data_IF_379849051636
#
_entry.id   IF_379849051636
#
_cell.length_a   1.000
_cell.length_b   1.000
_cell.length_c   1.000
_cell.angle_alpha   90.00
_cell.angle_beta   90.00
_cell.angle_gamma   90.00
#
_symmetry.space_group_name_H-M   'P 1'
#
loop_
_entity.id
_entity.type
_entity.pdbx_description
1 polymer ?
#
# COMPACT_ATOMS: atom_id res chain seq x y z
N UNK A 1 42.00 12.15 -4.09
CA UNK A 1 41.87 11.96 -2.69
C UNK A 1 40.65 11.80 -3.05
N UNK A 2 40.24 10.07 -2.40
CA UNK A 2 38.97 9.95 -2.47
C UNK A 2 37.70 11.13 -1.64
N UNK A 3 36.83 10.79 -2.33
CA UNK A 3 35.86 11.55 -2.11
C UNK A 3 35.10 10.54 -1.26
N UNK A 4 35.05 11.33 0.25
CA UNK A 4 34.17 10.35 1.29
C UNK A 4 32.90 9.43 0.73
N UNK A 5 32.91 8.70 0.45
CA UNK A 5 31.12 8.28 0.12
C UNK A 5 30.45 8.28 1.50
N UNK A 6 29.28 8.71 1.08
CA UNK A 6 27.98 8.67 2.48
C UNK A 6 28.11 7.06 2.82
N UNK A 7 28.00 7.09 3.92
CA UNK A 7 28.11 5.74 4.23
C UNK A 7 26.44 5.49 5.07
N UNK A 8 25.85 4.65 4.29
CA UNK A 8 24.49 4.25 4.13
C UNK A 8 24.03 3.00 4.62
N UNK A 9 22.76 2.55 5.63
CA UNK A 9 22.76 1.31 6.22
C UNK A 9 22.46 0.46 4.52
N UNK A 10 23.05 -1.02 4.85
CA UNK A 10 22.89 -1.57 3.42
C UNK A 10 21.04 -2.71 3.87
N UNK A 11 20.98 -2.34 5.37
CA UNK A 11 19.71 -3.20 5.84
C UNK A 11 19.46 -3.19 6.85
N UNK A 12 18.03 -3.20 6.82
CA UNK A 12 17.34 -2.98 8.14
C UNK A 12 16.95 -4.39 8.73
N UNK A 13 17.08 -4.25 10.15
CA UNK A 13 16.73 -5.38 11.15
C UNK A 13 15.74 -4.97 11.41
N UNK A 14 14.63 -6.36 11.43
CA UNK A 14 13.73 -6.10 12.51
C UNK A 14 14.05 -7.09 13.77
N UNK A 15 13.85 -6.50 15.10
CA UNK A 15 14.04 -7.18 16.01
C UNK A 15 12.81 -8.10 16.25
N UNK A 16 13.23 -10.14 15.89
CA UNK A 16 12.06 -10.60 16.01
C UNK A 16 11.47 -11.30 17.55
N UNK A 17 12.47 -10.97 18.28
CA UNK A 17 12.00 -11.04 19.76
C UNK A 17 10.89 -10.33 20.39
N UNK A 18 10.92 -9.11 19.52
CA UNK A 18 9.92 -7.96 19.88
C UNK A 18 8.91 -7.95 19.12
N UNK A 19 8.86 -8.67 17.90
CA UNK A 19 7.71 -8.17 16.85
C UNK A 19 6.79 -9.11 16.84
N UNK A 20 5.39 -8.10 16.77
CA UNK A 20 4.08 -8.81 16.93
C UNK A 20 3.27 -8.21 15.69
N UNK A 21 2.13 -8.83 15.42
CA UNK A 21 1.37 -8.43 14.18
C UNK A 21 0.83 -6.32 14.67
N UNK A 22 0.77 -6.31 15.43
CA UNK A 22 0.63 -5.07 16.17
C UNK A 22 2.36 -4.55 16.29
N UNK A 23 2.98 -4.51 16.84
CA UNK A 23 4.55 -3.92 17.17
C UNK A 23 5.81 -4.49 15.93
N UNK A 24 6.73 -3.49 15.53
CA UNK A 24 7.73 -3.83 15.55
C UNK A 24 8.95 -2.69 15.77
N UNK A 25 10.16 -3.14 15.67
CA UNK A 25 11.07 -2.67 16.17
C UNK A 25 12.17 -2.70 15.43
N UNK A 26 12.57 -1.81 14.61
CA UNK A 26 13.87 -1.77 13.33
C UNK A 26 14.99 -0.68 13.58
N UNK A 27 16.19 -1.82 13.41
CA UNK A 27 16.99 -0.85 13.43
C UNK A 27 17.80 -1.09 11.83
N UNK A 28 18.90 0.53 11.66
CA UNK A 28 19.44 0.65 10.74
C UNK A 28 20.50 1.49 10.92
N UNK A 29 21.56 0.80 10.50
CA UNK A 29 22.94 1.27 10.94
C UNK A 29 23.75 0.42 9.99
N UNK A 30 25.10 1.71 9.72
CA UNK A 30 25.30 2.96 10.40
C UNK A 30 24.91 3.90 9.46
N UNK A 31 24.35 5.07 10.31
CA UNK A 31 24.31 6.60 9.14
C UNK A 31 25.66 7.48 10.06
N UNK A 32 25.95 8.20 9.06
CA UNK A 32 26.51 9.18 8.97
C UNK A 32 26.04 9.79 10.71
N UNK A 33 27.11 10.57 11.57
CA UNK A 33 26.59 11.50 12.25
C UNK A 33 25.55 12.68 12.25
N UNK A 34 24.51 12.28 12.94
CA UNK A 34 23.41 13.17 12.32
C UNK A 34 21.62 12.67 11.45
N UNK A 35 22.79 12.28 10.62
CA UNK A 35 21.22 11.68 9.09
C UNK A 35 20.53 10.35 10.22
N UNK A 36 20.69 9.83 11.10
CA UNK A 36 19.68 9.21 11.85
C UNK A 36 18.86 9.76 12.49
N UNK A 37 18.93 11.14 12.70
CA UNK A 37 17.93 11.83 13.48
C UNK A 37 16.85 12.98 12.17
N UNK A 38 17.69 12.80 10.84
CA UNK A 38 16.93 13.61 9.68
C UNK A 38 16.32 12.45 9.33
N UNK A 39 16.74 11.30 9.13
CA UNK A 39 15.82 9.71 8.63
C UNK A 39 14.39 9.77 9.38
N UNK A 40 14.73 9.18 10.78
CA UNK A 40 13.66 9.05 11.63
C UNK A 40 12.63 9.90 11.97
N UNK A 41 13.30 11.28 11.92
CA UNK A 41 12.11 12.24 12.28
C UNK A 41 11.12 11.98 10.64
N UNK A 42 11.94 12.21 9.83
CA UNK A 42 11.31 12.28 8.57
C UNK A 42 10.02 11.23 8.21
N UNK A 43 10.47 9.72 8.72
CA UNK A 43 9.85 8.53 8.82
C UNK A 43 8.73 8.70 10.02
N UNK A 44 8.58 9.47 10.57
CA UNK A 44 7.89 9.13 11.79
C UNK A 44 6.74 9.83 11.66
N UNK A 45 7.57 11.42 10.82
CA UNK A 45 6.09 12.52 10.38
C UNK A 45 5.35 11.83 9.59
N UNK A 46 5.28 10.92 8.47
CA UNK A 46 5.46 10.44 7.60
C UNK A 46 4.24 9.12 7.84
N UNK A 47 4.68 8.41 8.93
CA UNK A 47 3.72 7.46 9.46
C UNK A 47 2.78 7.72 9.94
N UNK A 48 2.69 9.26 10.68
CA UNK A 48 1.48 9.57 11.52
C UNK A 48 0.75 9.98 10.73
N UNK A 49 1.03 11.08 9.66
CA UNK A 49 0.40 11.80 9.07
C UNK A 49 0.09 11.33 7.78
N UNK A 50 0.92 10.26 6.62
CA UNK A 50 0.72 9.98 5.74
C UNK A 50 0.08 8.62 5.37
N UNK A 51 -0.28 7.61 6.30
CA UNK A 51 -0.85 6.70 6.07
C UNK A 51 -2.12 6.21 5.69
N UNK A 52 -2.76 5.72 4.65
CA UNK A 52 -3.82 5.66 4.47
C UNK A 52 -4.68 4.34 5.49
N UNK A 53 -5.97 4.72 5.82
CA UNK A 53 -6.79 3.63 6.63
C UNK A 53 -8.12 3.09 6.15
N UNK A 54 -8.97 2.34 6.89
CA UNK A 54 -10.35 2.59 6.74
C UNK A 54 -10.84 2.49 8.36
N UNK A 55 -12.62 3.89 7.73
CA UNK A 55 -13.01 3.87 9.42
C UNK A 55 -14.45 4.52 9.34
N UNK A 56 -15.44 4.13 10.21
CA UNK A 56 -16.71 4.28 10.77
C UNK A 56 -16.78 5.72 9.71
N UNK A 57 -17.53 6.43 9.34
CA UNK A 57 -17.71 7.81 8.64
C UNK A 57 -19.42 8.02 8.94
N UNK A 58 -20.60 7.20 9.36
CA UNK A 58 -21.78 7.43 9.80
C UNK A 58 -22.44 6.22 9.90
N UNK A 59 -23.49 6.20 10.57
CA UNK A 59 -24.02 4.77 11.39
C UNK A 59 -25.93 5.08 10.89
N UNK A 60 -26.12 4.46 10.83
CA UNK A 60 -27.92 4.46 10.46
C UNK A 60 -28.07 3.57 12.09
N UNK A 61 -28.78 3.64 12.93
CA UNK A 61 -29.38 2.99 13.78
C UNK A 61 -30.90 3.38 13.89
N UNK A 62 -31.85 2.12 13.84
CA UNK A 62 -33.35 1.51 13.71
C UNK A 62 -34.00 2.32 14.81
N UNK A 63 -34.64 3.02 15.02
CA UNK A 63 -34.99 3.87 16.20
C UNK A 63 -34.72 5.08 16.56
N UNK A 64 -33.25 5.06 16.24
CA UNK A 64 -32.80 6.47 16.57
C UNK A 64 -32.92 7.69 15.33
N UNK A 65 -32.87 8.88 16.11
CA UNK A 65 -33.08 10.07 14.98
C UNK A 65 -32.01 11.00 15.41
N UNK A 66 -31.13 11.04 16.18
CA UNK A 66 -30.31 11.36 16.66
C UNK A 66 -28.89 11.13 17.49
N UNK A 67 -27.91 11.53 17.94
CA UNK A 67 -26.83 10.32 19.05
C UNK A 67 -27.08 10.78 19.87
N UNK A 68 -28.45 11.80 20.33
CA UNK A 68 -28.85 11.80 21.97
C UNK A 68 -29.76 10.96 22.31
N UNK A 69 -30.00 9.79 20.95
CA UNK A 69 -31.82 9.24 21.77
C UNK A 69 -31.25 8.07 22.36
N UNK A 70 -32.58 7.54 23.29
CA UNK A 70 -32.37 6.23 23.57
C UNK A 70 -33.11 5.17 22.44
N UNK A 71 -32.30 4.09 22.57
CA UNK A 71 -33.39 2.65 22.00
C UNK A 71 -34.05 2.10 23.18
N UNK A 72 -35.61 1.17 22.82
CA UNK A 72 -35.93 0.34 24.19
C UNK A 72 -35.18 -0.88 24.13
N UNK A 73 -35.06 -1.06 25.36
CA UNK A 73 -34.52 -2.79 25.59
C UNK A 73 -33.09 -2.46 25.32
N UNK A 74 -32.05 -1.35 25.10
CA UNK A 74 -30.92 -1.82 24.79
C UNK A 74 -30.39 -0.74 26.17
N UNK A 75 -29.18 -1.41 26.97
CA UNK A 75 -28.60 -0.89 28.31
C UNK A 75 -28.24 0.69 27.60
N UNK A 76 -27.33 0.64 26.61
CA UNK A 76 -26.43 1.85 25.88
C UNK A 76 -27.15 3.00 25.58
N UNK A 77 -27.17 4.43 25.29
CA UNK A 77 -27.02 5.11 24.96
C UNK A 77 -27.02 4.89 22.94
N UNK A 78 -27.69 6.33 22.67
CA UNK A 78 -26.68 5.83 21.06
C UNK A 78 -25.27 6.75 21.44
N UNK A 79 -25.11 8.10 21.56
CA UNK A 79 -23.48 8.43 22.24
C UNK A 79 -23.05 7.25 22.26
N UNK A 80 -22.94 6.28 23.26
CA UNK A 80 -22.06 5.22 24.04
C UNK A 80 -21.83 4.45 22.66
N UNK A 81 -22.95 3.75 21.75
CA UNK A 81 -23.08 2.89 20.88
C UNK A 81 -22.03 3.63 19.74
N UNK A 82 -21.93 4.76 19.47
CA UNK A 82 -21.22 5.52 18.84
C UNK A 82 -19.47 5.44 19.05
N UNK A 83 -19.49 5.93 20.32
CA UNK A 83 -18.10 5.90 20.97
C UNK A 83 -17.78 4.38 21.19
N UNK A 84 -18.32 3.04 21.36
CA UNK A 84 -17.58 1.78 20.71
C UNK A 84 -17.27 1.24 19.47
N UNK A 85 -18.22 1.95 18.44
CA UNK A 85 -18.54 1.83 17.28
C UNK A 85 -16.80 2.54 16.79
N UNK A 86 -16.63 3.57 17.19
CA UNK A 86 -15.24 4.53 16.95
C UNK A 86 -14.11 3.16 17.12
N UNK A 87 -13.75 2.33 18.02
CA UNK A 87 -13.05 2.15 18.96
C UNK A 87 -12.76 0.26 17.42
N UNK A 88 -13.57 0.06 16.75
CA UNK A 88 -13.96 -0.68 15.64
C UNK A 88 -12.62 -0.64 14.55
N UNK A 89 -11.83 -1.59 14.77
CA UNK A 89 -10.50 -1.66 13.73
C UNK A 89 -10.74 -2.22 12.26
N UNK A 90 -11.19 -1.76 10.98
CA UNK A 90 -11.55 -2.11 10.13
C UNK A 90 -10.72 -2.32 9.10
N UNK A 91 -10.48 -3.33 8.18
CA UNK A 91 -9.43 -3.27 7.15
C UNK A 91 -10.59 -3.08 5.86
N UNK A 92 -10.35 -1.76 5.07
CA UNK A 92 -10.56 -2.31 3.58
C UNK A 92 -10.38 -2.28 2.21
N UNK A 93 -10.60 -3.29 1.19
CA UNK A 93 -9.93 -3.62 0.14
C UNK A 93 -10.44 -2.87 -0.84
N UNK A 94 -9.76 -1.92 -1.95
CA UNK A 94 -10.39 -2.11 -3.18
C UNK A 94 -11.67 -0.76 -3.25
N UNK A 95 -12.43 -0.54 -2.66
CA UNK A 95 -13.35 0.09 -2.87
C UNK A 95 -12.91 2.04 -1.62
N UNK A 96 -13.68 2.87 -2.25
CA UNK A 96 -13.42 3.61 -1.15
C UNK A 96 -14.43 4.07 -0.10
N UNK A 97 -15.43 3.37 -0.58
CA UNK A 97 -16.70 3.21 0.51
C UNK A 97 -17.81 1.87 0.27
N UNK A 98 -17.95 1.59 1.89
CA UNK A 98 -18.82 0.12 1.75
C UNK A 98 -19.80 0.72 2.68
N UNK A 99 -21.13 -0.18 2.59
CA UNK A 99 -21.87 -0.62 4.16
C UNK A 99 -21.99 -1.77 4.87
N UNK A 100 -21.92 -2.01 6.04
CA UNK A 100 -22.11 -2.99 6.64
C UNK A 100 -23.15 -3.13 7.66
N UNK A 101 -23.99 -4.24 7.60
CA UNK A 101 -25.28 -4.09 8.28
C UNK A 101 -24.79 -5.08 9.81
N UNK A 102 -25.13 -4.60 10.67
CA UNK A 102 -25.32 -5.44 12.19
C UNK A 102 -26.89 -5.90 12.29
N UNK A 103 -27.52 -7.10 12.79
CA UNK A 103 -29.07 -7.40 13.19
C UNK A 103 -28.47 -7.91 14.06
N UNK A 104 -28.85 -7.89 15.63
CA UNK A 104 -28.99 -8.66 16.79
C UNK A 104 -30.36 -8.48 17.13
N UNK A 105 -31.06 -9.53 17.76
CA UNK A 105 -32.34 -9.76 18.72
C UNK A 105 -32.12 -10.80 19.56
N UNK A 106 -30.86 -11.31 20.12
CA UNK A 106 -30.58 -12.05 21.00
C UNK A 106 -30.17 -10.97 22.52
N UNK A 107 -30.99 -11.65 23.63
CA UNK A 107 -30.40 -10.65 24.56
C UNK A 107 -29.13 -11.19 25.49
N UNK A 108 -28.06 -10.39 25.88
CA UNK A 108 -26.71 -10.22 26.13
C UNK A 108 -25.98 -9.22 25.17
N UNK A 109 -24.44 -9.18 25.33
CA UNK A 109 -23.63 -8.66 24.72
C UNK A 109 -23.77 -8.67 22.98
N UNK A 110 -23.93 -7.50 22.51
CA UNK A 110 -23.92 -7.53 20.92
C UNK A 110 -22.40 -7.18 20.56
N UNK A 111 -21.71 -8.22 19.75
CA UNK A 111 -20.00 -7.63 19.88
C UNK A 111 -19.79 -7.63 17.91
N UNK A 112 -18.77 -7.01 17.69
CA UNK A 112 -18.08 -6.80 16.61
C UNK A 112 -18.85 -7.98 15.67
N UNK A 113 -18.21 -9.34 15.72
CA UNK A 113 -18.79 -10.36 15.37
C UNK A 113 -20.31 -10.52 15.29
N UNK A 114 -21.01 -9.73 15.28
CA UNK A 114 -22.37 -9.64 14.76
C UNK A 114 -22.69 -8.90 13.22
N UNK A 115 -21.37 -8.06 13.12
CA UNK A 115 -21.53 -7.45 12.09
C UNK A 115 -21.30 -8.43 10.78
N UNK A 116 -22.39 -8.39 9.59
CA UNK A 116 -22.55 -8.78 8.78
C UNK A 116 -21.01 -8.51 7.82
N UNK A 117 -20.17 -9.16 7.67
CA UNK A 117 -18.73 -8.60 6.97
C UNK A 117 -19.19 -8.61 5.33
N UNK A 118 -18.91 -8.06 4.43
CA UNK A 118 -19.04 -7.66 3.15
C UNK A 118 -17.78 -8.14 1.98
N UNK A 119 -18.08 -8.35 1.09
CA UNK A 119 -16.60 -8.45 0.11
C UNK A 119 -15.62 -7.66 0.48
N UNK A 120 -14.52 -7.69 0.69
CA UNK A 120 -13.39 -6.41 0.84
C UNK A 120 -13.62 -5.30 1.97
N UNK A 121 -14.22 -6.02 3.16
CA UNK A 121 -14.33 -5.62 4.60
C UNK A 121 -13.89 -6.74 5.79
N UNK A 122 -13.22 -6.16 6.17
CA UNK A 122 -12.13 -7.24 7.33
C UNK A 122 -12.40 -6.45 8.84
N UNK A 123 -13.22 -7.07 9.88
CA UNK A 123 -13.52 -6.49 10.85
C UNK A 123 -12.30 -7.65 11.95
N UNK A 124 -11.06 -6.47 12.62
CA UNK A 124 -10.25 -7.11 13.22
C UNK A 124 -10.32 -7.42 14.47
N UNK A 125 -10.51 -6.63 15.35
CA UNK A 125 -11.22 -7.07 16.67
C UNK A 125 -12.60 -7.48 16.96
N UNK A 126 -13.11 -8.68 16.48
CA UNK A 126 -14.54 -9.14 16.35
C UNK A 126 -15.20 -9.16 18.40
N UNK A 127 -14.16 -9.31 19.04
CA UNK A 127 -14.18 -9.58 20.84
C UNK A 127 -15.06 -7.75 20.99
N UNK A 128 -14.77 -6.90 20.31
CA UNK A 128 -15.13 -5.70 20.91
C UNK A 128 -17.04 -5.59 21.04
N UNK A 129 -17.08 -5.54 22.19
CA UNK A 129 -18.50 -5.16 23.05
C UNK A 129 -18.96 -3.46 22.06
N UNK A 130 -19.93 -3.94 21.61
CA UNK A 130 -20.68 -2.56 20.96
C UNK A 130 -21.98 -2.02 22.08
N UNK A 131 -23.07 -2.90 22.42
CA UNK A 131 -24.06 -2.86 23.12
C UNK A 131 -24.77 -4.06 23.61
N UNK A 132 -25.45 -3.95 25.23
CA UNK A 132 -26.31 -4.88 25.69
C UNK A 132 -27.62 -4.77 25.67
N UNK A 133 -27.99 -5.95 24.64
CA UNK A 133 -29.79 -5.86 24.24
C UNK A 133 -30.74 -6.80 25.88
N UNK A 134 -30.88 -5.94 26.40
CA UNK A 134 -32.00 -6.84 27.37
C UNK A 134 -33.26 -7.84 26.54
N UNK A 135 -33.97 -8.62 27.63
CA UNK A 135 -35.22 -9.45 27.13
C UNK A 135 -36.39 -8.25 25.97
N UNK A 136 -36.48 -9.13 24.87
CA UNK A 136 -36.96 -8.32 23.62
C UNK A 136 -36.51 -7.37 22.89
N UNK A 137 -35.37 -7.01 23.37
CA UNK A 137 -34.33 -5.32 22.70
C UNK A 137 -33.99 -6.46 21.11
N UNK A 138 -34.03 -5.74 20.36
CA UNK A 138 -33.55 -5.83 19.18
C UNK A 138 -32.22 -4.13 18.51
N UNK A 139 -31.51 -4.38 17.93
CA UNK A 139 -30.56 -3.69 17.32
C UNK A 139 -30.16 -3.91 16.32
N UNK A 140 -30.81 -3.02 15.09
CA UNK A 140 -30.17 -3.32 13.73
C UNK A 140 -29.51 -1.96 13.50
N UNK A 141 -28.50 -1.63 12.26
CA UNK A 141 -27.64 -0.87 12.71
C UNK A 141 -27.09 -0.93 11.00
N UNK A 142 -26.63 -0.20 10.13
CA UNK A 142 -25.89 0.08 8.85
C UNK A 142 -25.00 1.14 9.16
N UNK A 143 -23.96 0.63 9.04
CA UNK A 143 -22.43 1.44 9.30
C UNK A 143 -21.99 1.79 7.92
N UNK A 144 -21.88 2.91 7.54
CA UNK A 144 -20.77 3.06 6.75
C UNK A 144 -19.36 3.60 6.86
N UNK A 145 -18.76 2.72 6.01
CA UNK A 145 -17.03 2.50 6.33
C UNK A 145 -16.54 3.01 4.93
N UNK A 146 -15.73 3.95 5.37
CA UNK A 146 -14.83 4.59 4.13
C UNK A 146 -13.21 5.26 4.12
N UNK A 147 -12.72 4.93 3.30
CA UNK A 147 -10.48 4.94 3.24
C UNK A 147 -10.52 6.54 3.30
N UNK A 148 -9.93 6.63 3.78
CA UNK A 148 -8.76 8.16 3.83
C UNK A 148 -7.66 7.96 4.58
N UNK A 149 -7.15 9.61 5.27
CA UNK A 149 -6.22 9.46 5.57
C UNK A 149 -6.51 10.69 6.52
N UNK A 150 -5.57 10.65 7.78
CA UNK A 150 -5.48 10.93 9.27
C UNK A 150 -6.62 10.98 10.01
N UNK A 151 -7.39 12.42 10.35
CA UNK A 151 -8.86 12.77 11.22
C UNK A 151 -9.52 13.42 10.28
N UNK A 152 -10.78 13.01 10.29
CA UNK A 152 -11.79 13.77 9.47
C UNK A 152 -13.15 13.95 10.79
N UNK A 153 -13.47 15.01 10.65
CA UNK A 153 -14.52 15.61 11.91
C UNK A 153 -15.57 15.26 10.85
N UNK A 154 -16.72 15.05 12.44
CA UNK A 154 -18.15 14.55 12.24
C UNK A 154 -18.70 16.18 11.03
N UNK A 155 -18.61 17.02 11.60
CA UNK A 155 -18.31 18.06 10.60
C UNK A 155 -18.14 18.41 9.25
N UNK A 156 -17.00 18.02 8.54
CA UNK A 156 -16.33 17.72 7.22
C UNK A 156 -17.48 16.69 6.70
N UNK A 157 -17.48 15.61 7.75
CA UNK A 157 -18.19 13.93 6.62
C UNK A 157 -19.94 14.41 6.89
N UNK A 158 -20.37 15.49 7.21
CA UNK A 158 -22.41 15.69 7.78
C UNK A 158 -22.24 16.96 6.11
N UNK A 159 -20.67 17.08 5.31
CA UNK A 159 -21.28 17.76 4.19
C UNK A 159 -21.39 16.30 2.89
N UNK A 160 -21.01 15.62 3.46
CA UNK A 160 -21.35 14.64 2.03
C UNK A 160 -22.52 13.85 1.99
N UNK A 161 -23.06 13.94 0.73
CA UNK A 161 -24.63 13.42 0.37
C UNK A 161 -24.63 12.14 0.91
N UNK A 162 -25.57 11.72 1.69
CA UNK A 162 -26.05 10.65 2.26
C UNK A 162 -27.48 10.24 2.32
N UNK A 163 -28.07 8.62 2.15
CA UNK A 163 -29.13 8.64 2.67
C UNK A 163 -29.77 9.91 3.72
N UNK A 164 -31.35 9.72 4.51
CA UNK A 164 -31.68 10.29 5.12
C UNK A 164 -31.22 9.38 7.01
N UNK A 165 -31.05 9.86 7.87
CA UNK A 165 -31.08 8.55 9.02
C UNK A 165 -29.55 8.61 8.97
N UNK A 166 -28.67 8.77 8.68
CA UNK A 166 -27.43 8.73 9.23
C UNK A 166 -26.84 9.68 10.09
N UNK A 167 -26.54 9.45 11.08
CA UNK A 167 -25.50 9.81 12.34
C UNK A 167 -24.16 9.93 11.94
N UNK A 168 -23.38 11.11 11.29
CA UNK A 168 -22.42 11.02 11.37
C UNK A 168 -21.30 10.98 12.13
N UNK A 169 -20.09 10.58 12.04
CA UNK A 169 -19.23 10.41 13.29
C UNK A 169 -17.67 10.85 12.54
N UNK A 170 -17.04 11.26 14.07
CA UNK A 170 -15.46 11.29 13.30
C UNK A 170 -14.88 9.98 13.33
N UNK A 171 -13.80 10.16 12.16
CA UNK A 171 -13.21 8.85 11.47
C UNK A 171 -12.16 9.47 11.90
N UNK A 172 -10.99 8.39 12.29
CA UNK A 172 -9.89 8.08 12.39
C UNK A 172 -9.08 7.46 11.56
N UNK A 173 -8.46 7.55 10.33
CA UNK A 173 -7.82 6.41 9.40
C UNK A 173 -6.80 6.31 9.84
N UNK A 174 -6.09 6.48 10.37
CA UNK A 174 -4.57 6.01 10.72
C UNK A 174 -4.19 4.83 11.15
N UNK A 175 -3.76 3.77 10.74
CA UNK A 175 -3.63 2.78 11.47
C UNK A 175 -2.41 2.00 12.58
N UNK A 176 -1.83 3.95 12.51
CA UNK A 176 -0.37 3.64 13.07
C UNK A 176 -0.81 4.52 14.54
N UNK A 177 -0.97 3.70 15.46
CA UNK A 177 -1.11 4.27 17.23
C UNK A 177 0.36 4.66 17.81
N UNK A 178 1.42 4.57 17.44
CA UNK A 178 2.62 5.09 18.35
C UNK A 178 3.19 4.99 17.47
N UNK A 179 4.72 5.52 17.18
CA UNK A 179 6.07 5.69 16.70
C UNK A 179 6.59 6.66 17.25
N UNK A 180 7.66 5.66 18.00
CA UNK A 180 8.98 6.16 18.50
C UNK A 180 10.71 6.04 18.35
N UNK A 181 11.20 7.04 17.65
CA UNK A 181 12.44 6.51 17.05
C UNK A 181 14.04 7.07 18.33
N UNK A 182 14.77 6.66 18.24
CA UNK A 182 16.04 6.95 19.16
C UNK A 182 17.12 6.76 17.58
N UNK A 183 18.12 7.61 18.35
CA UNK A 183 19.43 7.63 17.44
C UNK A 183 20.67 7.16 18.72
N UNK A 184 21.16 6.34 18.21
CA UNK A 184 22.08 5.26 19.54
C UNK A 184 23.54 5.86 18.51
N UNK A 185 24.45 6.13 19.81
CA UNK A 185 25.83 5.96 18.54
C UNK A 185 26.36 4.81 18.50
N UNK A 186 26.94 4.19 17.17
CA UNK A 186 27.22 3.04 16.45
C UNK A 186 28.37 3.26 15.98
N UNK A 187 29.23 2.15 16.42
CA UNK A 187 30.90 1.71 16.07
C UNK A 187 31.10 0.88 14.78
N UNK A 188 31.58 1.67 13.61
CA UNK A 188 32.08 0.97 12.64
C UNK A 188 33.66 0.91 12.32
N UNK A 189 34.00 -0.18 12.82
CA UNK A 189 35.93 -0.84 13.02
C UNK A 189 36.96 0.42 14.08
N UNK A 190 37.07 1.25 13.76
CA UNK A 190 38.01 1.99 14.41
C UNK A 190 36.98 3.43 14.56
N UNK A 191 36.40 4.02 13.49
CA UNK A 191 35.23 5.69 14.03
C UNK A 191 33.96 4.72 14.78
N UNK A 192 33.30 5.52 15.32
CA UNK A 192 32.63 5.76 16.86
C UNK A 192 31.83 6.43 16.67
N UNK A 193 32.08 7.48 15.27
CA UNK A 193 30.93 8.63 15.08
C UNK A 193 29.80 8.27 14.12
N UNK A 194 29.27 7.21 13.79
CA UNK A 194 28.11 6.99 13.40
C UNK A 194 26.42 6.65 14.12
N UNK A 195 26.19 7.01 13.62
CA UNK A 195 24.00 6.70 14.07
C UNK A 195 24.24 5.33 13.87
N UNK A 196 22.87 4.82 14.69
CA UNK A 196 22.11 3.96 14.75
C UNK A 196 20.86 3.94 15.24
N UNK A 197 19.85 4.47 13.81
CA UNK A 197 18.64 4.60 13.81
C UNK A 197 18.07 3.08 14.78
N UNK A 198 17.05 3.37 15.97
CA UNK A 198 15.75 2.24 16.24
C UNK A 198 14.78 3.16 16.31
N UNK A 199 13.56 2.43 15.27
CA UNK A 199 12.16 3.05 15.21
C UNK A 199 11.43 1.86 15.62
N UNK A 200 10.48 2.04 16.27
CA UNK A 200 9.46 1.37 17.55
C UNK A 200 7.79 2.20 16.28
N UNK A 201 7.50 0.91 15.96
CA UNK A 201 6.21 1.20 15.41
C UNK A 201 5.16 0.35 15.83
N UNK A 202 3.72 0.91 16.59
CA UNK A 202 2.79 0.16 16.85
C UNK A 202 1.77 0.83 16.14
N UNK A 203 0.97 -0.34 15.69
CA UNK A 203 -0.18 -0.39 14.67
C UNK A 203 -1.44 -0.62 15.84
N UNK A 204 -2.66 -0.53 14.85
CA UNK A 204 -3.96 -1.29 15.34
C UNK A 204 -4.42 -2.33 15.06
N UNK A 205 -3.54 -2.82 13.75
CA UNK A 205 -3.08 -4.59 13.17
C UNK A 205 -3.75 -4.63 12.20
N UNK A 206 -4.53 -3.28 11.49
CA UNK A 206 -4.64 -3.40 10.30
C UNK A 206 -3.97 -3.52 8.96
N UNK A 207 -2.33 -2.67 9.59
CA UNK A 207 -1.60 -2.96 8.61
C UNK A 207 -0.60 -3.64 9.75
N UNK A 208 0.36 -4.29 9.10
CA UNK A 208 1.66 -4.52 9.85
C UNK A 208 2.76 -3.79 9.81
N UNK A 209 3.48 -3.82 10.74
CA UNK A 209 4.20 -2.54 11.00
C UNK A 209 5.72 -2.47 10.05
N UNK A 210 6.03 -3.32 9.63
CA UNK A 210 6.69 -3.69 8.68
C UNK A 210 6.08 -2.95 7.06
N UNK A 211 4.83 -3.92 6.82
CA UNK A 211 4.77 -2.74 5.35
C UNK A 211 4.31 -1.11 5.51
N UNK A 212 4.04 -0.92 6.85
CA UNK A 212 3.66 0.25 7.06
C UNK A 212 4.84 1.50 7.01
N UNK A 213 6.33 1.06 7.59
CA UNK A 213 7.10 1.31 7.30
C UNK A 213 7.80 1.35 5.67
N UNK A 214 7.44 0.39 5.38
CA UNK A 214 7.73 0.10 3.50
C UNK A 214 6.96 1.76 3.00
N UNK A 215 5.50 1.51 3.16
CA UNK A 215 4.79 2.71 2.42
C UNK A 215 5.17 3.98 2.68
N UNK A 216 5.85 3.75 3.97
CA UNK A 216 6.03 5.39 5.12
C UNK A 216 7.53 5.78 3.96
N UNK A 217 8.53 4.87 3.06
CA UNK A 217 9.61 5.35 2.85
C UNK A 217 9.24 5.39 1.15
N UNK A 218 8.40 4.34 0.78
CA UNK A 218 7.95 5.12 -0.50
C UNK A 218 7.56 6.06 -0.86
N UNK A 219 6.47 7.01 0.37
CA UNK A 219 6.28 8.37 0.42
C UNK A 219 6.95 9.21 0.45
N UNK A 220 8.03 8.74 1.08
CA UNK A 220 9.11 9.71 1.58
C UNK A 220 9.74 10.36 -0.10
N UNK A 221 10.51 8.87 -0.46
CA UNK A 221 11.27 8.88 -1.55
C UNK A 221 10.19 9.71 -3.26
N UNK A 222 8.63 9.56 -2.89
CA UNK A 222 8.06 9.86 -3.76
C UNK A 222 8.33 11.48 -3.93
N UNK A 223 7.99 11.89 -2.27
CA UNK A 223 8.13 13.50 -2.07
C UNK A 223 9.24 14.39 -2.25
N UNK A 224 10.57 13.82 -2.11
CA UNK A 224 11.52 13.95 -2.42
C UNK A 224 12.02 13.88 -4.29
N UNK A 225 11.11 13.03 -4.67
CA UNK A 225 11.51 13.10 -6.47
C UNK A 225 11.39 14.14 -7.53
N UNK A 226 10.31 15.15 -7.02
CA UNK A 226 10.51 16.62 -7.90
C UNK A 226 11.77 17.08 -7.82
N UNK A 227 12.44 17.02 -6.16
CA UNK A 227 13.77 17.58 -5.90
C UNK A 227 14.95 17.45 -6.99
N UNK A 228 14.90 16.43 -7.93
CA UNK A 228 15.99 15.45 -8.81
C UNK A 228 15.90 16.05 -9.71
N UNK A 229 16.99 16.55 -10.30
CA UNK A 229 16.83 17.41 -11.92
C UNK A 229 16.87 16.03 -12.66
N UNK A 230 16.14 15.74 -13.49
CA UNK A 230 15.98 14.87 -14.70
C UNK A 230 17.49 15.41 -15.47
N UNK A 231 18.20 14.29 -15.83
CA UNK A 231 19.21 14.49 -16.79
C UNK A 231 20.72 14.71 -16.07
N UNK A 232 20.77 14.72 -14.58
CA UNK A 232 21.82 14.76 -14.02
C UNK A 232 22.13 13.38 -12.93
N UNK A 233 22.79 12.45 -14.35
CA UNK A 233 23.44 11.41 -13.29
C UNK A 233 24.38 11.56 -12.70
N UNK A 234 24.29 12.16 -11.38
CA UNK A 234 25.10 12.47 -10.26
C UNK A 234 25.08 11.51 -8.88
N UNK A 235 26.21 10.34 -9.61
CA UNK A 235 26.73 9.51 -8.29
C UNK A 235 25.75 9.72 -7.08
N UNK A 236 24.60 9.18 -6.94
CA UNK A 236 24.30 8.19 -5.61
C UNK A 236 23.74 6.77 -6.74
N UNK A 237 24.76 5.77 -5.66
CA UNK A 237 25.04 4.29 -6.33
C UNK A 237 23.25 3.98 -6.25
N UNK A 238 22.93 3.72 -7.04
CA UNK A 238 21.60 2.67 -7.46
C UNK A 238 21.92 1.28 -6.48
N UNK A 239 21.35 1.33 -5.32
CA UNK A 239 21.01 -0.19 -4.58
C UNK A 239 20.20 -1.15 -5.49
N UNK A 240 20.95 -1.71 -6.35
CA UNK A 240 20.28 -2.58 -7.22
C UNK A 240 19.81 -3.83 -6.39
N UNK A 241 18.12 -3.26 -7.49
CA UNK A 241 17.24 -4.88 -6.72
C UNK A 241 17.73 -5.91 -6.78
N UNK A 242 18.69 -6.46 -6.24
CA UNK A 242 18.64 -7.66 -6.47
C UNK A 242 19.24 -8.14 -4.60
N UNK A 243 18.56 -8.70 -3.86
CA UNK A 243 18.15 -9.49 -3.05
C UNK A 243 17.16 -9.47 -1.43
N UNK A 244 15.52 -10.20 -1.93
CA UNK A 244 14.87 -10.36 -1.23
C UNK A 244 14.52 -12.01 -1.85
N UNK A 245 15.09 -12.74 -1.39
CA UNK A 245 15.22 -14.43 -1.77
C UNK A 245 15.83 -14.96 -0.54
N UNK A 246 15.31 -15.47 0.44
CA UNK A 246 14.55 -16.65 0.97
C UNK A 246 15.05 -16.64 2.30
N UNK A 247 15.11 -17.86 3.09
CA UNK A 247 13.82 -19.24 2.94
C UNK A 247 12.73 -19.14 3.77
N UNK A 248 11.86 -20.10 3.30
CA UNK A 248 11.45 -21.27 3.90
C UNK A 248 10.71 -22.22 3.24
N UNK A 249 11.25 -23.57 2.90
CA UNK A 249 10.97 -24.57 2.26
C UNK A 249 9.50 -24.96 2.92
N UNK A 250 8.69 -25.50 2.36
CA UNK A 250 7.96 -27.02 1.98
C UNK A 250 6.93 -26.74 0.43
N UNK A 251 6.91 -28.27 -0.03
CA UNK A 251 6.58 -28.33 -1.28
C UNK A 251 5.32 -27.90 -2.14
N UNK A 252 5.26 -28.28 -3.44
CA UNK A 252 4.57 -28.98 -4.14
C UNK A 252 3.66 -28.38 -5.06
N UNK A 253 3.78 -28.50 -5.93
CA UNK A 253 2.92 -28.21 -6.98
C UNK A 253 2.02 -27.02 -7.37
N UNK A 254 2.47 -26.33 -8.80
CA UNK A 254 2.10 -25.54 -9.94
C UNK A 254 2.64 -24.91 -10.75
N UNK A 255 3.48 -25.48 -11.76
CA UNK A 255 4.26 -24.21 -12.31
C UNK A 255 3.64 -24.22 -13.78
N UNK A 256 3.09 -23.38 -13.72
CA UNK A 256 2.47 -22.43 -14.50
C UNK A 256 2.14 -20.61 -14.34
N UNK A 257 1.56 -20.29 -13.76
CA UNK A 257 1.69 -19.13 -13.68
C UNK A 257 2.06 -17.88 -13.19
N UNK A 258 3.66 -18.78 -13.59
CA UNK A 258 5.08 -17.54 -12.79
C UNK A 258 5.84 -17.10 -14.42
N UNK A 259 5.17 -17.97 -15.35
CA UNK A 259 5.79 -17.64 -16.86
C UNK A 259 5.22 -16.23 -17.92
N UNK A 260 3.58 -15.99 -17.41
CA UNK A 260 2.86 -15.64 -17.98
C UNK A 260 3.42 -14.08 -17.83
N UNK A 261 3.35 -13.90 -16.66
CA UNK A 261 3.35 -12.09 -16.25
C UNK A 261 4.61 -11.34 -16.59
N UNK A 262 5.70 -12.22 -16.42
CA UNK A 262 7.32 -11.54 -17.24
C UNK A 262 7.14 -11.35 -18.93
N UNK A 263 6.34 -12.18 -19.27
CA UNK A 263 6.10 -12.21 -20.67
C UNK A 263 5.57 -11.21 -21.36
N UNK A 264 4.03 -10.84 -20.35
CA UNK A 264 3.33 -9.63 -20.37
C UNK A 264 3.98 -8.08 -20.32
N UNK A 265 4.81 -8.23 -19.03
CA UNK A 265 5.15 -6.71 -19.22
C UNK A 265 6.61 -6.68 -20.22
N UNK A 266 6.99 -7.53 -20.54
CA UNK A 266 8.08 -7.28 -21.80
C UNK A 266 7.26 -6.52 -23.15
N UNK A 267 5.96 -7.54 -23.18
CA UNK A 267 4.90 -7.34 -24.15
C UNK A 267 4.30 -6.05 -24.66
N UNK A 268 3.93 -5.17 -23.26
CA UNK A 268 3.49 -3.97 -23.11
C UNK A 268 4.95 -2.63 -22.96
N UNK A 269 6.04 -2.89 -22.89
CA UNK A 269 7.31 -2.16 -23.26
C UNK A 269 7.13 -1.36 -24.47
N UNK A 270 7.29 0.37 -24.24
CA UNK A 270 7.52 0.33 -25.63
C UNK A 270 8.50 0.06 -26.59
N UNK A 271 8.80 0.53 -28.03
CA UNK A 271 9.20 0.19 -28.90
C UNK A 271 10.55 0.77 -28.40
N UNK A 272 10.78 1.79 -27.98
CA UNK A 272 11.96 3.07 -27.81
C UNK A 272 13.11 2.23 -26.87
N UNK A 273 12.30 1.26 -26.13
CA UNK A 273 12.98 0.55 -24.88
C UNK A 273 13.81 -0.93 -26.23
N UNK A 274 13.19 -1.46 -26.79
CA UNK A 274 14.18 -1.96 -28.12
C UNK A 274 15.52 -1.43 -28.72
N UNK A 275 16.30 -1.00 -28.22
CA UNK A 275 17.31 -0.43 -28.65
C UNK A 275 17.64 -0.45 -30.13
N UNK A 276 16.41 -0.08 -31.34
CA UNK A 276 16.49 -0.09 -32.11
C UNK A 276 17.08 1.31 -32.98
N UNK A 277 17.95 1.25 -34.81
CA UNK A 277 17.72 2.25 -34.48
C UNK A 277 17.07 3.77 -35.16
N UNK A 278 17.17 4.68 -34.86
CA UNK A 278 16.44 5.91 -35.15
C UNK A 278 15.71 5.63 -36.23
N UNK A 279 15.84 5.06 -37.37
CA UNK A 279 15.02 5.42 -38.77
C UNK A 279 13.89 3.98 -38.63
N UNK A 280 14.47 2.70 -38.00
CA UNK A 280 13.35 1.66 -37.95
C UNK A 280 12.31 2.27 -36.95
N UNK A 281 12.78 2.49 -35.59
CA UNK A 281 11.77 3.67 -34.85
C UNK A 281 11.04 3.94 -35.42
N UNK A 282 11.12 4.86 -36.45
CA UNK A 282 10.62 6.37 -37.19
C UNK A 282 9.48 5.40 -38.12
N UNK A 283 10.11 4.40 -38.49
CA UNK A 283 9.24 3.27 -39.80
C UNK A 283 8.11 2.90 -38.78
N UNK A 284 8.25 2.46 -37.91
CA UNK A 284 6.94 1.39 -36.99
C UNK A 284 5.58 2.49 -36.70
N UNK A 285 6.41 3.66 -35.84
CA UNK A 285 5.95 4.46 -35.62
C UNK A 285 4.38 5.54 -36.49
N UNK A 286 5.17 5.34 -37.61
CA UNK A 286 4.11 5.80 -38.40
C UNK A 286 2.89 4.48 -39.50
N UNK A 287 3.24 3.69 -39.04
CA UNK A 287 2.52 2.39 -39.40
C UNK A 287 1.53 1.84 -37.79
N UNK A 288 1.70 2.71 -36.84
CA UNK A 288 1.03 3.25 -35.38
C UNK A 288 1.60 1.87 -34.70
N UNK A 289 2.34 1.16 -34.88
CA UNK A 289 3.24 0.31 -33.86
C UNK A 289 4.15 0.85 -32.97
N UNK A 290 3.66 1.03 -31.41
CA UNK A 290 4.11 1.50 -30.65
C UNK A 290 4.54 0.86 -29.46
N UNK A 291 4.33 -0.45 -29.27
CA UNK A 291 4.37 -1.43 -28.12
C UNK A 291 5.21 -2.80 -28.75
N UNK A 292 6.10 -3.57 -27.98
CA UNK A 292 6.93 -4.79 -28.51
C UNK A 292 5.38 -5.51 -28.80
N UNK A 293 4.78 -5.68 -28.18
CA UNK A 293 3.41 -6.02 -28.16
C UNK A 293 2.84 -6.62 -30.33
N UNK A 294 2.89 -5.28 -30.57
CA UNK A 294 2.55 -5.23 -31.51
C UNK A 294 3.26 -5.25 -33.02
N UNK A 295 4.63 -5.03 -32.39
CA UNK A 295 6.03 -6.07 -33.52
C UNK A 295 5.50 -7.24 -33.42
N UNK A 296 5.38 -8.38 -32.17
CA UNK A 296 5.55 -9.44 -32.15
C UNK A 296 4.18 -10.23 -32.80
N UNK A 297 2.96 -9.06 -33.01
CA UNK A 297 2.18 -9.86 -33.59
C UNK A 297 1.98 -9.79 -35.28
N UNK A 298 3.15 -8.90 -35.64
CA UNK A 298 3.24 -8.50 -37.31
C UNK A 298 3.99 -9.96 -37.53
N UNK A 299 3.97 -10.31 -38.87
CA UNK A 299 4.62 -10.98 -39.94
C UNK A 299 5.42 -10.14 -40.54
N UNK A 300 6.93 -11.67 -41.07
CA UNK A 300 8.04 -10.89 -42.17
C UNK A 300 7.25 -10.22 -42.91
N UNK A 301 5.96 -10.27 -43.66
CA UNK A 301 5.70 -9.73 -44.42
C UNK A 301 4.70 -8.67 -44.67
N UNK A 302 4.46 -8.19 -43.28
CA UNK A 302 3.61 -7.09 -43.03
C UNK A 302 4.40 -5.78 -42.69
N UNK A 303 5.52 -6.47 -42.53
CA UNK A 303 6.65 -5.49 -42.19
C UNK A 303 7.92 -4.76 -43.56
N UNK A 304 7.40 -6.23 -44.52
CA UNK A 304 8.04 -5.65 -46.27
C UNK A 304 7.36 -4.54 -47.02
N UNK A 305 6.03 -4.73 -45.54
CA UNK A 305 5.19 -3.61 -47.09
C UNK A 305 5.17 -2.00 -46.52
N UNK A 306 6.08 -1.87 -45.58
CA UNK A 306 6.23 -1.33 -44.82
C UNK A 306 7.44 -0.10 -45.30
N UNK A 307 6.39 0.92 -45.98
CA UNK A 307 7.06 2.57 -46.71
C UNK A 307 8.77 2.60 -46.05
N UNK A 308 9.86 2.33 -46.80
CA UNK A 308 10.89 2.70 -46.39
C UNK A 308 11.95 1.89 -45.54
N UNK A 309 11.68 0.54 -45.01
CA UNK A 309 12.04 -0.40 -44.52
C UNK A 309 12.82 -1.52 -45.29
N UNK A 310 13.68 -1.19 -44.91
CA UNK A 310 14.81 -2.17 -45.57
C UNK A 310 15.15 -3.48 -45.09
N UNK A 311 16.20 -4.50 -45.61
CA UNK A 311 16.33 -5.84 -44.88
C UNK A 311 17.51 -5.49 -43.73
N UNK A 312 18.03 -4.86 -44.10
CA UNK A 312 18.98 -4.35 -42.51
C UNK A 312 18.27 -3.83 -41.50
N UNK A 313 17.01 -3.31 -41.70
CA UNK A 313 15.86 -3.04 -40.66
C UNK A 313 15.43 -4.38 -39.94
N UNK A 314 15.27 -5.23 -40.69
CA UNK A 314 14.71 -6.34 -40.67
C UNK A 314 15.60 -7.29 -39.29
N UNK A 315 16.64 -7.33 -39.97
CA UNK A 315 17.77 -8.15 -39.59
C UNK A 315 18.14 -7.59 -37.72
N UNK A 316 17.94 -6.27 -37.60
CA UNK A 316 18.28 -6.14 -36.84
C UNK A 316 17.31 -5.73 -35.49
N UNK A 317 15.67 -5.65 -35.97
CA UNK A 317 14.92 -6.53 -35.45
C UNK A 317 14.56 -8.27 -35.03
N UNK A 318 14.86 -9.12 -36.22
CA UNK A 318 15.00 -10.23 -35.79
C UNK A 318 15.86 -10.66 -34.26
N UNK A 319 17.13 -9.55 -34.65
CA UNK A 319 18.30 -9.93 -33.87
C UNK A 319 17.93 -9.83 -31.89
N UNK A 320 17.44 -8.40 -31.83
CA UNK A 320 16.23 -8.16 -31.13
C UNK A 320 15.54 -8.68 -30.33
N UNK A 321 14.85 -8.76 -30.53
CA UNK A 321 13.82 -9.83 -30.68
C UNK A 321 14.49 -11.43 -29.92
N UNK A 322 15.17 -12.12 -30.88
CA UNK A 322 15.78 -13.11 -30.38
C UNK A 322 16.71 -12.96 -28.77
N UNK A 323 17.13 -11.95 -28.80
CA UNK A 323 17.56 -11.90 -27.46
C UNK A 323 16.21 -11.61 -26.14
N UNK A 324 15.08 -10.97 -26.52
CA UNK A 324 14.42 -11.26 -25.66
C UNK A 324 13.62 -12.85 -25.83
N UNK A 325 14.17 -13.56 -26.21
CA UNK A 325 13.36 -14.99 -26.72
C UNK A 325 11.87 -14.65 -27.41
N UNK A 326 11.57 -13.51 -27.92
CA UNK A 326 10.62 -13.57 -28.77
C UNK A 326 11.13 -13.62 -30.27
N UNK A 327 9.69 -13.79 -31.27
CA UNK A 327 9.47 -14.07 -32.49
C UNK A 327 8.36 -13.38 -33.51
N UNK A 328 8.81 -12.95 -34.43
CA UNK A 328 7.79 -12.29 -35.21
C UNK A 328 6.50 -13.57 -35.89
N UNK A 329 5.16 -12.52 -35.55
CA UNK A 329 4.30 -14.10 -35.85
C UNK A 329 3.78 -14.64 -34.60
N UNK A 330 4.11 -14.65 -33.35
CA UNK A 330 3.82 -15.66 -32.27
C UNK A 330 2.23 -14.74 -32.06
N UNK A 331 1.32 -15.95 -31.74
CA UNK A 331 0.21 -15.63 -31.30
C UNK A 331 0.19 -15.44 -30.03
N UNK A 332 0.21 -14.48 -29.47
CA UNK A 332 0.09 -13.96 -28.15
C UNK A 332 -1.63 -13.96 -27.55
#
# INVERSE_FOLDING_TARGET
MALNELVLPQKIQLEEKTASDFYGKFIAEPYESGYGHTVGNSLRRILLSGMEGAAITAVRIAGAVHEFSTLPNVREDVINILLNLKQLRVKMDGKAREYVTLHATKPGVVTAASIQEVDGVTIINKDLPIATLEAGGSLEMEIEISRGKGYAPAEELAKIQRPAGFIPMDALYSPIVKVHYDVEPARVGQKTDYDRLILEITTDGTLEPARALHRAAVLLSNSLHIFTIEGEDDCVATVSDEAVAEPVSATANTGAAAASSKLDEVLNQSIEFVELSSRSINCLKSENVNTVRDLVKMTEDDLKMIKNFGAKSMDEIKEKLAEMNLSLGMKI
#
